data_IF_968711550539
#
_entry.id   IF_968711550539
#
_cell.length_a   1.000
_cell.length_b   1.000
_cell.length_c   1.000
_cell.angle_alpha   90.00
_cell.angle_beta   90.00
_cell.angle_gamma   90.00
#
_symmetry.space_group_name_H-M   'P 1'
#
loop_
_entity.id
_entity.type
_entity.pdbx_description
1 polymer ?
#
# COMPACT_ATOMS: atom_id res chain seq x y z
N UNK A 1 17.28 27.16 5.08
CA UNK A 1 15.75 27.42 5.60
C UNK A 1 15.33 27.94 4.15
N UNK A 2 14.93 26.64 3.40
CA UNK A 2 14.13 26.78 2.30
C UNK A 2 13.82 25.30 2.18
N UNK A 3 12.73 24.81 2.53
CA UNK A 3 11.90 23.54 2.34
C UNK A 3 11.35 23.75 0.80
N UNK A 4 12.24 23.17 0.02
CA UNK A 4 11.57 22.85 -1.40
C UNK A 4 9.99 21.83 -1.11
N UNK A 5 8.76 22.49 -0.79
CA UNK A 5 7.72 22.01 -0.82
C UNK A 5 7.34 21.33 -1.92
N UNK A 6 7.18 19.90 -1.93
CA UNK A 6 6.25 19.25 -2.59
C UNK A 6 5.12 19.60 -3.44
N UNK A 7 5.55 20.24 -4.70
CA UNK A 7 4.23 21.02 -5.12
C UNK A 7 3.18 19.97 -5.79
N UNK A 8 2.33 19.90 -5.11
CA UNK A 8 1.11 18.86 -4.79
C UNK A 8 0.69 19.00 -6.15
N UNK A 9 0.28 17.71 -7.01
CA UNK A 9 -0.45 18.02 -8.05
C UNK A 9 -1.25 16.54 -7.94
N UNK A 10 -3.04 16.93 -8.32
CA UNK A 10 -3.75 16.04 -7.51
C UNK A 10 -4.52 14.35 -8.31
N UNK A 11 -4.74 14.03 -7.38
CA UNK A 11 -5.82 12.78 -7.39
C UNK A 11 -5.61 11.18 -6.87
N UNK A 12 -4.70 10.95 -6.75
CA UNK A 12 -4.33 9.93 -6.00
C UNK A 12 -3.41 10.02 -5.07
N UNK A 13 -2.64 10.96 -4.95
CA UNK A 13 -2.05 11.66 -3.21
C UNK A 13 -3.56 12.42 -2.61
N UNK A 14 -3.97 12.35 -3.06
CA UNK A 14 -5.80 13.17 -2.95
C UNK A 14 -5.86 12.32 -1.59
N UNK A 15 -5.65 10.92 -1.21
CA UNK A 15 -5.86 9.74 -0.25
C UNK A 15 -4.90 9.53 0.38
N UNK A 16 -3.95 9.22 -0.59
CA UNK A 16 -2.53 8.95 0.03
C UNK A 16 -1.84 10.46 0.73
N UNK A 17 -1.95 11.30 0.63
CA UNK A 17 -1.65 12.54 0.95
C UNK A 17 -2.60 12.80 2.64
N UNK A 18 -3.56 12.18 2.85
CA UNK A 18 -4.55 12.31 4.19
C UNK A 18 -3.63 12.39 5.01
N UNK A 19 -3.99 13.13 6.61
CA UNK A 19 -2.94 12.21 7.66
C UNK A 19 -4.19 11.83 7.86
N UNK A 20 -3.72 10.12 7.80
CA UNK A 20 -4.44 9.04 8.71
C UNK A 20 -4.50 9.76 10.05
N UNK A 21 -5.79 9.78 9.94
CA UNK A 21 -6.30 10.68 11.79
C UNK A 21 -5.17 9.58 12.88
N UNK A 22 -4.70 9.59 13.99
CA UNK A 22 -4.36 9.29 14.79
C UNK A 22 -5.47 8.35 15.40
N UNK A 23 -6.54 7.84 15.11
CA UNK A 23 -7.29 7.44 16.02
C UNK A 23 -6.99 6.90 17.28
N UNK A 24 -7.74 7.63 18.73
CA UNK A 24 -7.38 7.59 20.17
C UNK A 24 -8.04 5.67 20.20
N UNK A 25 -7.31 5.24 21.00
CA UNK A 25 -7.78 4.00 21.32
C UNK A 25 -9.41 3.70 21.67
N UNK A 26 -10.09 5.06 22.16
CA UNK A 26 -11.15 4.93 22.63
C UNK A 26 -11.78 5.38 21.38
N UNK A 27 -11.76 5.95 20.53
CA UNK A 27 -12.61 5.75 19.30
C UNK A 27 -13.22 5.10 18.51
N UNK A 28 -11.92 4.30 18.43
CA UNK A 28 -11.89 2.61 17.84
C UNK A 28 -12.66 1.72 17.83
N UNK A 29 -13.35 1.89 18.92
CA UNK A 29 -13.88 0.62 19.94
C UNK A 29 -15.92 0.27 18.73
N UNK A 30 -16.03 1.61 18.10
CA UNK A 30 -17.45 1.86 17.50
C UNK A 30 -17.27 1.02 16.67
N UNK A 31 -16.57 0.76 15.74
CA UNK A 31 -16.29 -0.19 14.08
C UNK A 31 -17.25 -1.24 13.60
N UNK A 32 -18.36 -1.20 13.50
CA UNK A 32 -19.46 -2.25 12.99
C UNK A 32 -19.22 -2.67 11.71
N UNK A 33 -19.64 -3.84 11.10
CA UNK A 33 -19.84 -4.62 9.90
C UNK A 33 -21.18 -4.40 9.98
N UNK A 34 -22.36 -3.23 10.28
CA UNK A 34 -23.31 -3.37 9.83
C UNK A 34 -23.85 -2.26 8.35
N UNK A 35 -25.71 -2.38 8.23
CA UNK A 35 -25.70 -1.36 7.32
C UNK A 35 -25.24 -0.39 6.79
N UNK A 36 -25.37 0.34 5.66
CA UNK A 36 -24.44 1.49 5.29
C UNK A 36 -25.64 2.46 4.60
N UNK A 37 -25.72 3.63 4.68
CA UNK A 37 -26.76 4.09 4.02
C UNK A 37 -26.51 5.52 3.28
N UNK A 38 -26.76 5.81 2.61
CA UNK A 38 -26.29 7.45 1.81
C UNK A 38 -26.26 8.34 3.24
N UNK A 39 -25.33 9.27 3.37
CA UNK A 39 -25.46 9.97 4.16
C UNK A 39 -24.08 9.99 5.54
N UNK A 40 -24.00 8.61 6.01
CA UNK A 40 -23.50 7.88 6.64
C UNK A 40 -21.75 8.04 6.70
N UNK A 41 -21.76 8.69 8.08
CA UNK A 41 -19.96 8.86 8.06
C UNK A 41 -19.01 7.43 8.46
N UNK A 42 -18.57 6.72 7.64
CA UNK A 42 -17.38 5.52 7.82
C UNK A 42 -15.76 5.82 7.59
N UNK A 43 -15.48 5.27 8.17
CA UNK A 43 -13.53 4.34 7.73
C UNK A 43 -13.97 3.44 6.18
N UNK A 44 -13.12 3.92 5.37
CA UNK A 44 -13.23 3.01 3.93
C UNK A 44 -11.19 2.57 4.17
N UNK A 45 -11.01 1.23 4.09
CA UNK A 45 -9.73 0.86 3.45
C UNK A 45 -9.45 1.34 1.56
N UNK A 46 -7.87 1.95 2.01
CA UNK A 46 -7.52 2.27 0.59
C UNK A 46 -6.72 1.35 0.35
N UNK A 47 -6.18 1.36 -0.76
CA UNK A 47 -5.21 0.98 -1.55
C UNK A 47 -3.79 0.29 -0.86
N UNK A 48 -3.55 1.43 0.25
CA UNK A 48 -2.32 1.22 0.87
C UNK A 48 -2.50 0.98 2.32
N UNK A 49 -3.96 -0.05 2.30
CA UNK A 49 -4.84 -0.42 3.89
C UNK A 49 -4.13 0.14 4.85
N UNK A 50 -4.15 1.12 4.66
CA UNK A 50 -4.97 2.42 5.67
C UNK A 50 -6.03 2.98 5.77
N UNK A 51 -6.88 3.36 6.86
CA UNK A 51 -8.26 3.70 6.68
C UNK A 51 -8.55 5.56 7.02
N UNK A 52 -9.23 5.74 6.08
CA UNK A 52 -9.93 7.75 5.47
C UNK A 52 -11.13 7.38 6.04
N UNK A 53 -11.46 8.67 6.57
CA UNK A 53 -12.75 9.05 7.08
C UNK A 53 -13.46 9.55 5.94
N UNK A 54 -14.43 9.32 5.85
CA UNK A 54 -15.31 9.61 4.48
C UNK A 54 -17.03 9.48 4.64
N UNK A 55 -17.76 10.34 3.70
CA UNK A 55 -19.01 10.30 3.95
C UNK A 55 -19.59 9.55 2.37
N UNK A 56 -20.72 8.53 2.92
CA UNK A 56 -21.42 7.51 1.56
C UNK A 56 -22.08 8.75 1.06
N UNK A 57 -21.88 8.94 -0.62
CA UNK A 57 -22.74 9.22 -1.62
C UNK A 57 -23.98 8.60 -2.18
N UNK A 58 -23.27 7.43 -2.44
CA UNK A 58 -24.45 6.44 -3.07
C UNK A 58 -24.19 4.85 -2.23
N UNK A 59 -24.91 4.41 -2.77
CA UNK A 59 -24.91 2.73 -2.55
C UNK A 59 -25.48 1.75 -3.57
N UNK A 60 -24.67 0.97 -4.09
CA UNK A 60 -24.53 -0.15 -4.94
C UNK A 60 -24.51 -1.79 -4.11
N UNK A 61 -26.20 -2.03 -4.38
CA UNK A 61 -26.54 -3.24 -3.69
C UNK A 61 -25.62 -4.28 -4.79
N UNK A 62 -26.11 -4.07 -5.79
CA UNK A 62 -25.73 -5.21 -6.75
C UNK A 62 -24.33 -4.98 -6.63
N UNK A 63 -23.17 -3.93 -7.35
CA UNK A 63 -22.26 -3.75 -7.20
C UNK A 63 -21.39 -4.38 -5.83
N UNK A 64 -22.13 -4.73 -4.64
CA UNK A 64 -21.37 -4.36 -3.47
C UNK A 64 -20.50 -3.28 -3.09
N UNK A 65 -21.10 -2.06 -3.67
CA UNK A 65 -19.88 -0.68 -3.26
C UNK A 65 -20.91 0.42 -2.89
N UNK A 66 -19.93 1.15 -2.48
CA UNK A 66 -20.48 2.60 -1.99
C UNK A 66 -20.03 3.73 -2.64
N UNK A 67 -20.33 4.61 -3.32
CA UNK A 67 -19.58 6.07 -3.25
C UNK A 67 -19.33 6.72 -2.27
N UNK A 68 -17.97 7.12 -1.92
CA UNK A 68 -17.51 7.79 -1.06
C UNK A 68 -16.70 8.83 -1.13
N UNK A 69 -17.14 9.63 -0.61
CA UNK A 69 -16.20 11.24 -0.83
C UNK A 69 -15.59 11.59 0.40
N UNK A 70 -14.44 11.25 -0.02
CA UNK A 70 -13.55 11.87 1.64
C UNK A 70 -12.93 13.60 1.82
N UNK A 71 -12.13 13.59 2.81
CA UNK A 71 -12.39 14.78 3.43
C UNK A 71 -11.74 15.68 2.22
N UNK A 72 -10.87 15.66 1.44
CA UNK A 72 -10.28 16.28 0.52
C UNK A 72 -11.17 16.21 -0.84
N UNK A 73 -12.31 16.00 -0.75
CA UNK A 73 -13.75 16.05 -1.91
C UNK A 73 -13.51 15.39 -3.02
N UNK A 74 -12.60 14.06 -3.01
CA UNK A 74 -12.10 13.19 -4.34
C UNK A 74 -13.36 12.39 -3.43
N UNK A 75 -13.58 11.60 -4.47
CA UNK A 75 -15.32 10.83 -4.41
C UNK A 75 -14.61 9.24 -5.73
N UNK A 76 -14.36 8.07 -4.67
CA UNK A 76 -14.44 6.67 -5.04
C UNK A 76 -15.51 5.46 -5.09
N UNK A 77 -15.89 5.09 -5.59
CA UNK A 77 -16.42 3.49 -5.06
C UNK A 77 -15.34 2.85 -4.30
N UNK A 78 -15.93 2.87 -3.41
CA UNK A 78 -15.15 1.20 -2.29
C UNK A 78 -15.83 0.19 -2.36
N UNK A 79 -15.29 -0.77 -2.02
CA UNK A 79 -15.94 -1.92 -1.85
C UNK A 79 -16.75 -2.20 -0.55
N UNK A 80 -17.42 -3.15 -0.14
CA UNK A 80 -18.45 -2.63 0.54
C UNK A 80 -17.52 -3.36 2.03
N UNK A 81 -16.99 -4.47 1.78
CA UNK A 81 -15.25 -5.39 2.54
C UNK A 81 -14.88 -4.41 2.99
N UNK A 82 -14.81 -3.23 2.40
CA UNK A 82 -13.38 -2.10 2.69
C UNK A 82 -13.98 -1.40 3.48
N UNK A 83 -15.62 -1.21 3.90
CA UNK A 83 -16.23 -0.01 4.76
C UNK A 83 -16.17 -0.11 5.59
N UNK A 84 -16.42 0.65 6.84
CA UNK A 84 -16.50 0.37 8.39
C UNK A 84 -17.37 1.55 8.74
N UNK A 85 -18.88 1.05 9.08
CA UNK A 85 -19.54 2.32 9.89
C UNK A 85 -19.16 2.73 11.20
N UNK A 86 -19.35 3.77 10.93
CA UNK A 86 -19.16 4.60 12.66
C UNK A 86 -20.33 4.82 13.09
N UNK A 87 -21.60 3.95 13.18
CA UNK A 87 -23.02 4.17 13.99
C UNK A 87 -22.69 4.74 15.10
N UNK A 88 -23.06 6.22 15.49
CA UNK A 88 -22.90 6.72 16.89
C UNK A 88 -24.41 6.21 17.51
N UNK A 89 -25.29 5.48 17.06
CA UNK A 89 -26.87 5.04 17.66
C UNK A 89 -26.50 4.08 18.78
N UNK A 90 -26.24 3.96 19.74
CA UNK A 90 -26.78 3.65 20.86
C UNK A 90 -26.47 3.99 22.15
N UNK A 91 -27.23 4.69 22.96
CA UNK A 91 -26.98 5.37 24.91
C UNK A 91 -26.04 4.43 25.69
N UNK A 92 -25.28 3.61 25.02
CA UNK A 92 -24.05 2.40 25.79
C UNK A 92 -23.33 2.24 24.91
N UNK A 93 -22.08 2.94 25.29
CA UNK A 93 -20.70 2.31 24.55
C UNK A 93 -20.67 0.98 24.94
N UNK A 94 -21.78 -0.09 24.42
CA UNK A 94 -21.04 -1.48 24.47
C UNK A 94 -20.33 -1.70 23.53
N UNK A 95 -19.40 -2.10 24.25
CA UNK A 95 -17.97 -2.65 23.17
C UNK A 95 -18.60 -3.89 21.52
N UNK A 96 -17.90 -3.83 20.61
CA UNK A 96 -18.30 -4.54 19.65
C UNK A 96 -18.17 -6.08 19.95
N UNK A 97 -19.28 -6.94 20.43
CA UNK A 97 -19.22 -8.02 20.62
C UNK A 97 -19.21 -8.86 19.73
N UNK A 98 -18.01 -9.79 19.50
CA UNK A 98 -17.50 -10.73 18.43
C UNK A 98 -18.12 -12.09 18.72
N UNK A 99 -18.72 -13.10 18.06
CA UNK A 99 -19.15 -14.44 18.25
C UNK A 99 -17.36 -14.86 18.90
N UNK A 100 -16.78 -15.46 19.05
CA UNK A 100 -15.62 -16.27 19.29
C UNK A 100 -14.84 -16.85 17.86
N UNK A 101 -15.83 -17.71 17.77
CA UNK A 101 -15.58 -18.14 16.03
C UNK A 101 -15.62 -17.36 14.72
N UNK A 102 -16.28 -15.81 15.15
CA UNK A 102 -16.46 -15.34 13.98
C UNK A 102 -15.49 -13.92 13.94
N UNK A 103 -14.28 -13.84 15.10
CA UNK A 103 -13.13 -13.13 15.02
C UNK A 103 -12.09 -14.48 13.98
N UNK A 104 -10.85 -13.63 13.60
CA UNK A 104 -9.58 -14.34 13.30
C UNK A 104 -8.44 -13.03 13.83
N UNK A 105 -7.60 -14.03 14.38
CA UNK A 105 -7.94 -15.25 15.13
C UNK A 105 -9.18 -15.42 16.08
N UNK A 106 -9.56 -17.08 16.60
CA UNK A 106 -10.61 -17.24 17.39
C UNK A 106 -10.29 -16.66 18.62
N UNK A 107 -10.94 -15.78 19.17
CA UNK A 107 -11.15 -15.25 20.71
C UNK A 107 -11.01 -16.20 21.82
N UNK A 108 -9.82 -16.38 22.39
CA UNK A 108 -9.93 -17.23 23.78
C UNK A 108 -10.52 -16.79 24.80
N UNK A 109 -11.22 -17.55 25.60
CA UNK A 109 -12.37 -17.44 26.15
C UNK A 109 -12.10 -17.03 27.69
N UNK A 110 -10.50 -17.23 28.14
CA UNK A 110 -9.52 -16.62 29.10
C UNK A 110 -9.50 -15.60 28.72
N UNK A 111 -9.62 -14.53 27.81
CA UNK A 111 -8.95 -13.07 27.42
C UNK A 111 -9.88 -12.26 28.02
N UNK A 112 -9.72 -11.22 29.00
CA UNK A 112 -9.81 -10.49 29.81
C UNK A 112 -10.49 -9.46 29.30
N UNK A 113 -11.90 -9.78 29.36
CA UNK A 113 -12.96 -9.22 28.42
C UNK A 113 -12.82 -7.57 28.30
N UNK A 114 -12.24 -6.79 29.38
CA UNK A 114 -11.75 -5.41 29.52
C UNK A 114 -10.36 -5.55 29.14
N UNK A 115 -9.37 -5.76 28.79
CA UNK A 115 -8.21 -6.01 27.66
C UNK A 115 -8.43 -6.00 26.60
N UNK A 116 -9.40 -6.97 25.84
CA UNK A 116 -9.80 -7.07 24.50
C UNK A 116 -9.99 -6.46 23.08
N UNK A 117 -8.77 -6.23 21.89
CA UNK A 117 -9.18 -5.80 21.07
C UNK A 117 -8.74 -6.06 19.90
N UNK A 118 -10.23 -5.90 19.32
CA UNK A 118 -10.93 -6.64 17.84
C UNK A 118 -9.39 -6.22 16.82
N UNK A 119 -9.01 -7.35 15.72
CA UNK A 119 -8.36 -7.22 14.90
C UNK A 119 -8.12 -5.92 14.12
N UNK A 120 -9.44 -4.93 13.82
CA UNK A 120 -10.00 -4.21 13.01
C UNK A 120 -9.48 -2.74 13.75
N UNK A 121 -9.75 -2.65 14.93
CA UNK A 121 -8.81 -2.01 16.03
C UNK A 121 -6.98 -1.83 16.29
N UNK A 122 -6.98 -3.06 16.32
CA UNK A 122 -5.56 -3.44 16.49
C UNK A 122 -4.87 -2.39 15.33
N UNK A 123 -5.27 -3.17 13.80
CA UNK A 123 -4.82 -2.43 12.61
C UNK A 123 -4.89 -1.42 12.52
N UNK A 124 -6.42 -0.61 12.51
CA UNK A 124 -6.46 1.03 12.61
C UNK A 124 -5.51 1.61 13.60
N UNK A 125 -5.17 0.91 14.46
CA UNK A 125 -3.86 2.07 15.32
C UNK A 125 -2.59 1.36 15.22
N UNK A 126 -2.43 0.10 14.39
CA UNK A 126 -1.12 -0.23 14.30
C UNK A 126 -0.13 0.14 13.09
N UNK A 127 -1.19 -0.08 11.58
CA UNK A 127 -0.75 0.71 11.05
C UNK A 127 -0.05 1.90 10.44
N UNK A 128 0.92 2.36 10.13
CA UNK A 128 1.31 3.53 9.41
C UNK A 128 2.35 3.76 8.01
N UNK A 129 2.08 4.92 7.36
CA UNK A 129 3.12 4.72 6.21
C UNK A 129 4.49 4.65 7.10
N UNK A 130 5.01 4.06 5.48
CA UNK A 130 6.54 3.64 6.16
C UNK A 130 6.82 2.01 6.72
N UNK A 131 5.70 1.65 7.38
CA UNK A 131 5.55 0.40 7.92
C UNK A 131 4.74 0.94 9.02
N UNK A 132 4.22 -0.57 9.68
CA UNK A 132 3.25 -0.63 11.13
C UNK A 132 4.10 -0.36 12.06
N UNK A 133 3.65 -0.18 13.75
CA UNK A 133 4.40 -0.09 14.76
C UNK A 133 5.22 -1.46 15.09
N UNK A 134 6.22 -1.01 15.58
CA UNK A 134 7.13 -2.27 15.80
C UNK A 134 7.31 -2.53 17.57
N UNK A 135 6.84 -1.70 18.17
CA UNK A 135 6.67 -1.45 19.91
C UNK A 135 5.81 -1.23 20.82
N UNK A 136 5.81 -2.13 22.14
CA UNK A 136 4.27 -1.87 22.62
C UNK A 136 3.06 -3.02 22.16
N UNK A 137 1.77 -2.76 22.94
CA UNK A 137 0.90 -3.85 23.17
C UNK A 137 0.49 -3.71 21.83
N UNK A 138 -0.29 -2.75 20.86
CA UNK A 138 -0.48 -2.46 19.70
C UNK A 138 0.62 -3.41 18.84
N UNK A 139 1.49 -3.20 18.36
CA UNK A 139 2.57 -3.68 17.65
C UNK A 139 2.55 -5.60 18.13
N UNK A 140 2.38 -5.83 19.17
CA UNK A 140 2.71 -7.52 19.47
C UNK A 140 1.04 -7.88 19.10
N UNK A 141 0.26 -6.78 19.76
CA UNK A 141 -1.31 -7.69 19.13
C UNK A 141 -1.18 -8.10 17.80
N UNK A 142 -0.80 -6.52 16.75
CA UNK A 142 -0.64 -6.64 15.20
C UNK A 142 -0.18 -8.30 15.16
N UNK A 143 1.02 -8.21 15.41
CA UNK A 143 1.91 -9.59 15.17
C UNK A 143 1.29 -10.35 15.31
N UNK A 144 0.49 -11.20 16.34
CA UNK A 144 -0.31 -12.03 16.50
C UNK A 144 -1.29 -12.18 16.02
N UNK A 145 -2.38 -10.99 15.66
CA UNK A 145 -3.11 -11.06 14.42
C UNK A 145 -2.72 -11.52 13.06
N UNK A 146 -1.68 -11.16 12.78
CA UNK A 146 -1.16 -11.46 11.30
C UNK A 146 -0.61 -12.92 11.42
N UNK A 147 -0.35 -13.50 12.07
CA UNK A 147 -0.86 -15.04 12.27
C UNK A 147 -1.58 -16.00 11.44
N UNK A 148 -3.05 -14.99 11.12
CA UNK A 148 -3.88 -15.82 10.36
C UNK A 148 -4.55 -14.78 9.57
N UNK A 149 -4.89 -15.26 8.15
CA UNK A 149 -5.63 -14.39 7.45
C UNK A 149 -7.16 -14.39 7.07
N UNK A 150 -7.92 -13.39 7.59
CA UNK A 150 -9.48 -13.23 7.65
C UNK A 150 -9.98 -13.82 6.53
N UNK A 151 -9.27 -14.35 5.26
CA UNK A 151 -9.64 -15.44 3.87
C UNK A 151 -9.43 -16.00 3.62
N UNK A 152 -9.21 -17.15 2.81
CA UNK A 152 -8.60 -18.16 2.12
C UNK A 152 -8.17 -18.19 0.73
N UNK A 153 -6.42 -18.11 0.88
CA UNK A 153 -5.85 -18.00 -0.03
C UNK A 153 -6.34 -18.84 -1.19
N UNK A 154 -6.59 -19.60 -1.42
CA UNK A 154 -6.84 -20.53 -2.40
C UNK A 154 -8.46 -19.87 -2.86
N UNK A 155 -9.01 -19.38 -2.51
CA UNK A 155 -10.07 -18.60 -2.84
C UNK A 155 -10.25 -17.21 -3.70
N UNK A 156 -9.07 -17.23 -4.32
CA UNK A 156 -8.23 -15.86 -4.82
C UNK A 156 -8.14 -16.15 -6.16
N UNK A 157 -9.21 -15.19 -6.90
CA UNK A 157 -8.60 -15.63 -8.59
C UNK A 157 -7.80 -14.38 -9.19
N UNK A 158 -6.37 -14.98 -9.43
CA UNK A 158 -5.62 -14.28 -9.36
C UNK A 158 -5.23 -14.20 -11.29
N UNK A 159 -4.76 -13.02 -11.74
CA UNK A 159 -4.20 -13.00 -13.21
C UNK A 159 -3.11 -13.84 -13.31
N UNK A 160 -2.81 -14.20 -14.57
CA UNK A 160 -1.58 -15.00 -15.07
C UNK A 160 -0.04 -14.64 -14.70
N UNK A 161 0.04 -13.17 -14.27
CA UNK A 161 1.07 -12.85 -13.59
C UNK A 161 1.00 -12.99 -11.89
N UNK A 162 0.01 -13.26 -11.70
CA UNK A 162 0.18 -12.95 -10.03
C UNK A 162 0.13 -11.34 -9.51
N UNK A 163 -0.47 -10.61 -9.78
CA UNK A 163 -0.33 -9.19 -9.91
C UNK A 163 -1.39 -9.06 -9.00
N UNK A 164 -3.00 -9.53 -9.63
CA UNK A 164 -3.90 -8.75 -8.99
C UNK A 164 -4.92 -9.68 -8.99
N UNK A 165 -6.03 -9.91 -8.19
CA UNK A 165 -7.00 -10.97 -7.70
C UNK A 165 -8.56 -10.26 -8.14
N UNK A 166 -9.39 -10.81 -8.89
CA UNK A 166 -10.75 -10.11 -8.94
C UNK A 166 -11.40 -9.15 -7.61
N UNK A 167 -11.13 -10.52 -6.15
CA UNK A 167 -11.85 -9.79 -5.31
C UNK A 167 -11.02 -8.86 -4.50
N UNK A 168 -10.19 -8.44 -5.30
CA UNK A 168 -9.75 -7.45 -4.58
C UNK A 168 -8.90 -7.44 -3.13
N UNK A 169 -8.59 -8.39 -2.96
CA UNK A 169 -8.48 -9.25 -1.69
C UNK A 169 -6.81 -9.44 -1.39
N UNK A 170 -6.22 -8.49 -0.22
CA UNK A 170 -4.62 -8.64 -0.34
C UNK A 170 -4.07 -8.67 0.99
N UNK A 171 -2.74 -8.65 1.67
CA UNK A 171 -2.56 -8.40 2.90
C UNK A 171 -3.24 -9.28 4.17
N UNK A 172 -2.47 -8.93 5.35
CA UNK A 172 -3.42 -9.67 6.43
C UNK A 172 -4.56 -8.46 6.78
N UNK A 173 -4.88 -7.76 5.92
CA UNK A 173 -5.81 -6.86 6.40
C UNK A 173 -6.87 -7.03 5.18
N UNK A 174 -6.78 -7.78 4.28
CA UNK A 174 -8.07 -8.38 3.18
C UNK A 174 -8.25 -7.30 2.57
N UNK A 175 -7.27 -5.79 2.85
CA UNK A 175 -7.69 -5.21 1.91
C UNK A 175 -7.68 -4.64 0.33
N UNK A 176 -8.23 -3.98 -0.54
CA UNK A 176 -7.46 -3.73 -1.93
C UNK A 176 -6.10 -3.48 -1.85
N UNK A 177 -5.49 -3.33 -2.88
CA UNK A 177 -4.42 -3.17 -3.13
C UNK A 177 -3.68 -3.30 -4.29
N UNK A 178 -2.73 -2.26 -4.88
CA UNK A 178 -2.00 -2.15 -6.01
C UNK A 178 -0.60 -2.58 -5.76
N UNK A 179 0.05 -3.52 -6.68
CA UNK A 179 0.94 -4.76 -6.16
C UNK A 179 2.36 -3.25 -5.97
N UNK A 180 2.67 -2.69 -7.31
CA UNK A 180 3.24 -1.16 -7.49
C UNK A 180 3.36 -0.71 -6.28
N UNK A 181 2.43 -0.38 -5.75
CA UNK A 181 2.33 1.28 -5.16
C UNK A 181 2.80 0.56 -3.73
N UNK A 182 4.03 0.27 -3.23
CA UNK A 182 4.20 0.26 -2.02
C UNK A 182 3.87 -1.33 -1.13
N UNK A 183 3.66 -2.00 -2.05
CA UNK A 183 3.58 -3.69 -1.17
C UNK A 183 5.11 -4.87 -1.93
N UNK A 184 4.74 -5.83 -0.38
CA UNK A 184 6.02 -6.77 -0.98
C UNK A 184 5.37 -8.08 -1.76
N UNK A 185 5.92 -8.71 -2.24
CA UNK A 185 5.41 -10.07 -2.76
C UNK A 185 5.75 -10.85 -1.82
N UNK A 186 5.15 -12.35 -1.05
CA UNK A 186 5.38 -12.79 -0.21
C UNK A 186 6.21 -14.26 -1.07
N UNK A 187 7.22 -14.81 -0.55
CA UNK A 187 7.79 -15.52 -1.78
C UNK A 187 7.12 -16.89 -1.56
N UNK A 188 6.96 -17.47 -0.39
CA UNK A 188 6.11 -18.77 -0.30
C UNK A 188 4.87 -18.53 -0.82
N UNK A 189 3.53 -17.91 -0.73
CA UNK A 189 2.51 -17.68 -0.79
C UNK A 189 1.96 -16.96 -2.03
N UNK A 190 3.31 -16.24 -2.65
CA UNK A 190 2.46 -15.44 -4.25
C UNK A 190 1.59 -14.14 -3.51
N UNK A 191 1.12 -14.10 -2.64
CA UNK A 191 0.35 -12.83 -1.95
C UNK A 191 1.19 -11.76 -1.45
N UNK A 192 0.16 -10.21 -2.04
CA UNK A 192 1.11 -9.13 -1.69
C UNK A 192 0.77 -9.10 -0.20
N UNK A 193 1.33 -7.79 0.72
CA UNK A 193 1.30 -7.81 1.63
C UNK A 193 1.53 -5.99 1.46
N UNK A 194 0.56 -5.09 2.12
CA UNK A 194 0.91 -3.23 2.44
C UNK A 194 1.95 -3.13 2.64
N UNK A 195 3.28 -2.00 2.60
CA UNK A 195 4.19 -1.28 3.38
C UNK A 195 3.40 -1.18 5.13
N UNK A 196 2.74 -0.43 4.95
CA UNK A 196 1.97 -0.23 6.41
C UNK A 196 0.95 -0.96 7.22
N UNK A 197 1.34 -2.43 6.50
CA UNK A 197 0.88 -3.38 7.46
C UNK A 197 1.54 -4.44 7.94
N UNK A 198 3.26 -3.93 7.45
CA UNK A 198 4.35 -5.26 7.40
C UNK A 198 5.25 -4.17 9.00
N UNK A 199 5.78 -5.31 9.53
CA UNK A 199 6.36 -4.69 10.68
C UNK A 199 7.92 -5.04 10.62
N UNK A 200 8.86 -5.57 9.51
CA UNK A 200 9.83 -5.89 9.02
C UNK A 200 10.91 -4.54 8.25
N UNK A 201 10.16 -3.28 7.68
CA UNK A 201 11.10 -2.63 6.85
C UNK A 201 11.55 -1.25 8.03
N UNK A 202 12.96 -0.93 8.00
CA UNK A 202 13.56 -0.13 8.58
C UNK A 202 13.65 1.41 7.53
N UNK A 203 13.25 1.40 6.26
CA UNK A 203 12.82 2.88 5.72
C UNK A 203 11.89 2.40 4.93
N UNK A 204 10.97 3.09 4.35
CA UNK A 204 9.62 3.29 3.14
C UNK A 204 10.04 2.62 1.83
N UNK A 205 9.18 1.84 1.68
CA UNK A 205 9.29 1.96 0.00
C UNK A 205 9.34 2.48 -0.86
N UNK A 206 9.74 2.36 -2.19
CA UNK A 206 9.56 2.92 -2.91
C UNK A 206 8.68 2.92 -4.01
N UNK A 207 8.41 3.27 -4.59
CA UNK A 207 6.86 2.09 -5.88
C UNK A 207 7.61 1.70 -7.08
N UNK A 208 7.10 0.49 -7.14
CA UNK A 208 7.69 -0.75 -8.26
C UNK A 208 9.00 -1.73 -7.49
N UNK A 209 9.14 -1.11 -5.92
CA UNK A 209 10.65 -1.54 -5.42
C UNK A 209 10.10 -2.98 -5.27
N UNK A 210 10.72 -3.94 -6.06
CA UNK A 210 10.65 -5.61 -5.90
C UNK A 210 11.98 -6.27 -5.25
N UNK A 211 12.77 -4.87 -5.44
CA UNK A 211 14.02 -5.89 -4.60
C UNK A 211 14.18 -6.23 -2.87
N UNK A 212 13.52 -6.88 -2.74
CA UNK A 212 13.21 -7.42 -1.59
C UNK A 212 13.20 -9.20 -1.70
N UNK A 213 13.61 -10.18 -0.82
CA UNK A 213 12.98 -11.25 -0.38
C UNK A 213 12.21 -10.98 0.76
N UNK A 214 11.10 -11.75 0.62
CA UNK A 214 10.02 -11.34 1.48
C UNK A 214 9.00 -12.33 2.17
N UNK A 215 9.21 -12.75 3.31
CA UNK A 215 8.03 -13.92 3.93
C UNK A 215 7.51 -13.30 4.62
N UNK A 216 6.10 -13.53 4.61
CA UNK A 216 5.05 -13.45 5.56
C UNK A 216 4.74 -13.24 6.55
N UNK A 217 4.27 -12.95 7.69
CA UNK A 217 4.10 -13.55 9.60
C UNK A 217 3.54 -14.80 9.37
N UNK A 218 2.11 -15.68 8.38
CA UNK A 218 1.81 -16.58 8.11
C UNK A 218 2.63 -17.88 7.59
N UNK A 219 3.33 -17.34 6.31
CA UNK A 219 4.49 -18.67 6.41
C UNK A 219 5.74 -18.82 7.12
N UNK A 220 6.16 -17.52 7.89
CA UNK A 220 6.86 -17.76 8.82
C UNK A 220 6.37 -18.05 10.07
N UNK A 221 5.29 -18.65 10.57
CA UNK A 221 4.25 -18.55 11.61
C UNK A 221 4.92 -18.07 12.69
N UNK A 222 5.47 -16.80 12.91
CA UNK A 222 6.40 -15.91 13.26
C UNK A 222 6.60 -14.29 13.11
N UNK A 223 7.07 -14.28 13.10
CA UNK A 223 7.86 -12.16 13.01
C UNK A 223 8.00 -12.63 10.98
N UNK A 224 7.54 -11.88 10.58
CA UNK A 224 8.33 -11.14 8.84
C UNK A 224 9.86 -11.31 8.71
N UNK A 225 9.80 -11.94 7.42
CA UNK A 225 11.78 -11.80 7.11
C UNK A 225 11.45 -11.27 6.18
N UNK A 226 12.43 -10.19 5.93
CA UNK A 226 13.03 -9.17 4.95
C UNK A 226 14.20 -9.13 4.74
N UNK A 227 14.98 -9.58 3.01
CA UNK A 227 16.19 -9.28 3.14
C UNK A 227 16.25 -8.37 1.71
N UNK A 228 16.99 -7.43 1.59
CA UNK A 228 17.42 -6.02 0.43
C UNK A 228 18.31 -7.22 -0.64
N UNK A 229 17.55 -7.30 -1.64
CA UNK A 229 18.58 -8.13 -2.82
C UNK A 229 19.26 -7.11 -3.37
N UNK A 230 20.75 -7.12 -4.03
CA UNK A 230 21.53 -6.11 -4.83
C UNK A 230 20.57 -5.78 -6.57
N UNK A 231 21.39 -4.82 -6.29
CA UNK A 231 20.68 -3.96 -7.55
C UNK A 231 22.02 -3.25 -8.14
N UNK A 232 21.86 -3.02 -9.66
CA UNK A 232 22.82 -2.27 -10.49
C UNK A 232 22.67 -1.09 -10.36
N UNK A 233 23.46 0.12 -10.81
CA UNK A 233 22.93 1.40 -11.00
C UNK A 233 21.69 1.52 -12.11
N UNK A 234 21.81 0.41 -13.49
CA UNK A 234 20.44 0.59 -14.02
C UNK A 234 19.33 0.08 -13.51
N UNK A 235 19.08 -0.32 -12.19
CA UNK A 235 17.91 -1.25 -11.91
C UNK A 235 17.72 0.57 -10.99
N UNK A 236 18.37 1.11 -9.78
CA UNK A 236 18.27 2.55 -9.40
C UNK A 236 17.72 3.24 -9.82
N UNK A 237 18.52 3.84 -11.53
CA UNK A 237 18.07 4.87 -12.31
C UNK A 237 16.81 4.54 -12.82
N UNK A 238 16.07 3.02 -12.82
CA UNK A 238 14.84 2.70 -13.25
C UNK A 238 14.10 2.77 -12.30
N UNK A 239 14.64 2.35 -11.21
CA UNK A 239 13.17 2.62 -10.11
C UNK A 239 13.40 4.17 -9.31
N UNK A 240 13.75 5.16 -9.33
CA UNK A 240 13.61 6.26 -9.27
C UNK A 240 13.18 6.75 -10.08
N UNK A 241 13.33 6.59 -11.43
CA UNK A 241 12.18 7.52 -12.53
C UNK A 241 11.38 6.84 -12.31
N UNK A 242 11.09 5.58 -12.20
CA UNK A 242 9.47 4.97 -12.04
C UNK A 242 8.58 5.13 -10.84
N UNK A 243 9.60 5.54 -9.79
CA UNK A 243 8.89 5.61 -7.97
C UNK A 243 8.27 7.64 -9.10
N UNK A 244 9.48 8.64 -9.39
CA UNK A 244 8.88 9.86 -9.70
C UNK A 244 7.95 10.63 -10.73
N UNK A 245 8.16 9.29 -12.04
CA UNK A 245 6.86 8.92 -13.26
C UNK A 245 5.51 8.61 -12.25
N UNK A 246 5.52 8.13 -11.26
CA UNK A 246 4.14 7.92 -10.35
C UNK A 246 3.65 8.83 -9.47
N UNK A 247 4.76 9.57 -8.49
CA UNK A 247 4.71 10.53 -7.65
C UNK A 247 4.07 11.82 -8.17
N UNK A 248 5.10 12.52 -9.40
CA UNK A 248 4.74 13.53 -9.78
C UNK A 248 3.52 13.46 -11.70
N UNK A 249 3.20 12.03 -11.90
CA UNK A 249 2.37 11.40 -12.63
C UNK A 249 3.02 12.27 -14.26
N UNK A 250 4.24 12.56 -14.25
CA UNK A 250 4.79 13.00 -15.48
C UNK A 250 5.91 11.94 -16.15
N UNK A 251 5.91 12.03 -17.14
CA UNK A 251 7.14 11.09 -18.24
C UNK A 251 8.56 11.55 -17.70
N UNK A 252 9.04 12.60 -17.92
CA UNK A 252 10.41 13.52 -18.10
C UNK A 252 10.71 13.98 -16.74
N UNK A 253 11.88 13.97 -16.23
CA UNK A 253 12.51 14.27 -14.83
C UNK A 253 13.93 15.06 -15.67
N UNK A 254 14.28 15.77 -15.26
CA UNK A 254 15.43 16.39 -15.19
C UNK A 254 16.51 15.95 -14.26
N UNK A 255 17.68 15.86 -15.47
CA UNK A 255 18.95 14.40 -14.43
C UNK A 255 19.54 15.02 -13.05
N UNK A 256 19.79 16.25 -13.15
CA UNK A 256 20.79 17.26 -11.99
C UNK A 256 19.46 17.76 -11.02
N UNK A 257 18.78 17.87 -11.45
CA UNK A 257 17.48 19.06 -10.69
C UNK A 257 16.41 17.96 -9.36
N UNK A 258 16.55 16.59 -10.40
CA UNK A 258 15.14 16.18 -10.35
C UNK A 258 15.65 14.45 -9.78
N UNK A 259 16.44 13.87 -10.71
CA UNK A 259 16.67 12.60 -10.58
C UNK A 259 17.72 12.21 -9.44
N UNK A 260 19.14 12.86 -10.06
CA UNK A 260 19.65 13.10 -8.45
C UNK A 260 19.78 13.86 -7.64
N UNK A 261 19.10 14.92 -7.47
CA UNK A 261 18.71 15.50 -6.03
C UNK A 261 17.87 14.54 -5.13
N UNK A 262 16.95 13.85 -5.62
CA UNK A 262 16.19 12.94 -5.30
C UNK A 262 16.77 11.16 -4.74
N UNK A 263 17.89 10.80 -5.80
CA UNK A 263 18.92 10.12 -5.37
C UNK A 263 19.80 10.17 -4.48
N UNK A 264 20.17 11.51 -3.97
CA UNK A 264 21.34 12.12 -3.15
C UNK A 264 20.13 12.34 -1.33
N UNK A 265 19.03 12.74 -1.59
CA UNK A 265 17.82 13.14 -0.50
C UNK A 265 17.43 11.95 0.20
N UNK A 266 17.53 10.88 -0.47
CA UNK A 266 16.85 9.58 -0.35
C UNK A 266 17.96 8.40 0.13
N UNK A 267 19.61 8.63 -0.19
CA UNK A 267 20.50 8.15 -0.71
C UNK A 267 20.66 7.02 0.84
N UNK A 268 20.54 6.94 2.15
CA UNK A 268 20.22 6.26 3.35
C UNK A 268 18.62 4.91 2.86
N UNK A 269 17.72 5.63 2.29
CA UNK A 269 16.45 5.17 2.14
C UNK A 269 16.42 4.11 1.45
N UNK A 270 17.38 4.84 -0.19
CA UNK A 270 17.39 3.51 -0.83
C UNK A 270 18.37 2.46 -0.84
N UNK A 271 18.95 2.23 0.61
CA UNK A 271 19.46 1.17 0.79
C UNK A 271 20.38 0.24 -0.06
N UNK A 272 21.12 0.69 -0.57
CA UNK A 272 22.28 0.74 -2.09
C UNK A 272 23.11 -0.88 -1.83
N UNK A 273 23.30 -1.37 -0.43
CA UNK A 273 24.52 -2.28 0.26
C UNK A 273 25.66 -1.29 -0.57
N UNK A 274 26.02 -2.82 -1.21
CA UNK A 274 27.84 -2.39 -1.62
C UNK A 274 27.52 -1.86 -3.09
N UNK A 275 26.47 -1.04 -3.52
CA UNK A 275 26.89 -0.22 -4.46
C UNK A 275 26.91 1.18 -3.98
N UNK A 276 26.13 1.26 -3.01
CA UNK A 276 26.59 2.81 -1.90
C UNK A 276 27.88 3.08 -2.09
N UNK A 277 28.64 2.39 -1.49
CA UNK A 277 30.35 2.16 -1.54
C UNK A 277 30.85 2.90 -3.02
N UNK A 278 30.83 2.43 -3.70
CA UNK A 278 31.15 2.62 -5.17
C UNK A 278 30.71 4.09 -5.63
N UNK A 279 30.79 5.05 -5.20
CA UNK A 279 30.69 6.54 -5.74
C UNK A 279 30.64 6.83 -7.25
N UNK A 280 30.88 5.70 -8.12
CA UNK A 280 30.99 5.57 -9.66
C UNK A 280 30.21 5.70 -10.09
N UNK A 281 29.85 7.17 -10.86
CA UNK A 281 28.12 6.92 -12.04
C UNK A 281 28.70 6.84 -13.41
N UNK A 282 28.19 4.91 -13.76
CA UNK A 282 28.07 4.77 -14.86
C UNK A 282 27.03 5.33 -15.70
N UNK A 283 26.97 5.57 -16.90
CA UNK A 283 25.68 6.04 -17.90
C UNK A 283 24.65 4.94 -18.48
N UNK A 284 23.90 5.63 -18.53
CA UNK A 284 22.56 4.03 -18.71
C UNK A 284 22.34 3.87 -20.11
N UNK A 285 21.89 2.50 -20.15
CA UNK A 285 21.53 1.97 -21.49
C UNK A 285 20.30 2.60 -22.45
N UNK A 286 20.39 3.15 -24.14
CA UNK A 286 19.41 3.27 -24.40
C UNK A 286 18.13 2.51 -24.35
N UNK A 287 17.97 1.34 -24.30
CA UNK A 287 16.94 0.47 -24.79
C UNK A 287 15.62 0.61 -23.10
N UNK A 288 16.32 1.23 -22.29
CA UNK A 288 15.09 1.71 -20.82
C UNK A 288 15.41 2.90 -20.88
N UNK A 289 16.13 3.88 -21.61
CA UNK A 289 15.80 5.48 -21.12
C UNK A 289 15.54 6.41 -22.31
N UNK A 290 14.09 6.70 -22.17
CA UNK A 290 14.11 7.77 -23.59
C UNK A 290 14.97 9.24 -23.24
N UNK A 291 15.97 9.77 -23.64
CA UNK A 291 16.57 11.23 -23.75
C UNK A 291 15.84 12.09 -24.40
N UNK A 292 15.59 13.42 -23.33
CA UNK A 292 14.95 14.63 -24.04
C UNK A 292 15.57 15.09 -25.57
N UNK A 293 16.91 14.49 -25.85
CA UNK A 293 17.22 14.44 -27.39
C UNK A 293 16.61 13.93 -28.29
N UNK A 294 15.93 12.67 -27.72
CA UNK A 294 15.31 12.33 -28.92
C UNK A 294 13.89 12.62 -29.67
N UNK A 295 13.30 13.40 -28.11
CA UNK A 295 12.15 13.90 -28.74
C UNK A 295 11.91 15.43 -28.73
N UNK A 296 13.10 15.92 -28.95
CA UNK A 296 13.75 17.23 -29.65
C UNK A 296 13.53 18.21 -28.09
N UNK A 297 13.65 17.75 -26.71
CA UNK A 297 13.67 18.59 -25.69
C UNK A 297 15.11 18.81 -25.28
N UNK A 298 15.12 19.08 -23.80
CA UNK A 298 16.39 19.50 -23.72
C UNK A 298 16.91 18.02 -23.15
N UNK A 299 18.48 18.37 -23.44
CA UNK A 299 19.05 17.21 -23.10
C UNK A 299 19.42 16.05 -21.88
N UNK A 300 19.38 16.77 -20.91
CA UNK A 300 19.38 16.48 -19.56
C UNK A 300 17.88 16.17 -19.34
N UNK A 301 16.59 15.81 -19.55
CA UNK A 301 15.47 14.95 -19.17
C UNK A 301 15.63 13.84 -19.94
N UNK A 302 15.19 12.84 -19.01
CA UNK A 302 15.07 11.41 -19.16
C UNK A 302 13.42 10.66 -18.79
N UNK A 303 13.28 9.62 -19.30
CA UNK A 303 11.85 9.27 -18.84
C UNK A 303 12.50 7.56 -19.34
N UNK A 304 11.18 7.05 -19.00
CA UNK A 304 10.68 5.20 -18.85
C UNK A 304 10.43 5.42 -20.51
N UNK A 305 10.81 4.34 -21.13
CA UNK A 305 9.78 4.50 -22.20
C UNK A 305 8.70 3.62 -21.93
N UNK A 306 8.52 2.36 -21.32
CA UNK A 306 7.40 2.12 -20.92
C UNK A 306 7.05 2.30 -19.27
N UNK A 307 6.06 2.87 -19.01
CA UNK A 307 5.94 3.07 -17.08
C UNK A 307 5.74 1.60 -16.35
N UNK A 308 6.37 0.36 -16.20
CA UNK A 308 6.62 -0.24 -16.02
C UNK A 308 7.56 -0.38 -14.66
N UNK A 309 7.55 -1.10 -13.64
CA UNK A 309 9.05 -1.57 -12.61
C UNK A 309 10.10 -2.10 -12.96
N UNK A 310 11.14 -1.81 -12.64
CA UNK A 310 12.19 -2.50 -12.92
C UNK A 310 12.06 -4.38 -12.81
N UNK A 311 12.78 -4.66 -14.00
CA UNK A 311 12.30 -6.15 -13.95
C UNK A 311 12.90 -6.82 -12.83
N UNK A 312 12.91 -8.12 -12.37
CA UNK A 312 13.58 -8.70 -11.81
C UNK A 312 14.62 -9.47 -12.30
N UNK A 313 16.42 -9.82 -11.76
CA UNK A 313 17.13 -11.06 -12.86
C UNK A 313 15.94 -12.41 -12.76
N UNK A 314 15.25 -12.51 -11.81
CA UNK A 314 14.17 -14.13 -11.75
C UNK A 314 13.29 -13.94 -12.56
N UNK A 315 12.93 -12.68 -13.28
CA UNK A 315 12.03 -12.71 -14.05
C UNK A 315 12.06 -13.41 -14.85
N UNK A 316 11.46 -14.80 -15.97
CA UNK A 316 12.06 -15.14 -16.87
C UNK A 316 11.11 -15.18 -18.44
N UNK A 317 11.03 -14.07 -18.75
CA UNK A 317 10.13 -13.46 -19.86
C UNK A 317 10.23 -12.36 -20.25
N UNK A 318 10.00 -11.77 -21.63
CA UNK A 318 10.39 -10.26 -21.55
C UNK A 318 9.55 -9.14 -21.36
N UNK A 319 9.88 -8.09 -21.12
CA UNK A 319 9.75 -6.80 -20.77
C UNK A 319 8.05 -6.90 -20.67
N UNK A 320 7.29 -6.50 -19.47
CA UNK A 320 6.40 -6.04 -19.56
C UNK A 320 5.71 -4.62 -20.09
N UNK A 321 4.93 -4.63 -21.73
CA UNK A 321 4.32 -4.39 -22.21
C UNK A 321 3.36 -3.33 -21.81
N UNK A 322 2.82 -4.04 -20.94
CA UNK A 322 0.97 -3.83 -20.72
C UNK A 322 1.07 -2.72 -19.72
N UNK A 323 0.96 -1.33 -19.76
CA UNK A 323 0.85 -0.37 -18.08
C UNK A 323 -0.22 -0.99 -17.11
N UNK A 324 0.21 -1.07 -15.74
CA UNK A 324 -0.70 -1.83 -14.71
C UNK A 324 -1.96 -1.40 -14.48
N UNK A 325 -3.12 -2.35 -14.41
CA UNK A 325 -4.59 -1.74 -14.55
C UNK A 325 -4.54 -1.55 -13.28
N UNK A 326 -4.54 0.15 -13.19
CA UNK A 326 -4.91 0.69 -11.80
C UNK A 326 -6.41 0.42 -11.54
N UNK A 327 -6.78 0.11 -10.19
CA UNK A 327 -7.69 0.32 -9.32
C UNK A 327 -8.96 0.56 -9.14
N UNK A 328 -8.29 1.93 -9.83
CA UNK A 328 -9.31 3.51 -9.81
C UNK A 328 -9.56 3.97 -10.59
N UNK A 329 -9.40 3.22 -12.14
CA UNK A 329 -9.58 3.79 -13.62
C UNK A 329 -10.33 2.32 -14.19
N UNK A 330 -10.96 1.37 -13.61
CA UNK A 330 -12.22 0.10 -13.77
C UNK A 330 -13.47 2.23 -13.58
N UNK A 331 -13.25 2.79 -14.72
CA UNK A 331 -15.27 2.67 -15.33
C UNK A 331 -15.29 1.32 -15.45
N UNK A 332 -15.81 0.28 -14.97
CA UNK A 332 -16.64 -0.54 -15.11
C UNK A 332 -17.46 0.18 -15.73
N UNK A 333 -17.42 0.10 -17.05
CA UNK A 333 -18.78 0.49 -18.18
C UNK A 333 -19.63 -0.31 -18.22
N UNK A 334 -20.81 0.28 -17.69
CA UNK A 334 -22.32 0.15 -17.48
C UNK A 334 -22.94 -1.29 -16.63
#
# INVERSE_FOLDING_TARGET
RAVIGQRRSTADEGISSLLSLPLSPLSVSLLRMGGVSEGDDVLARWSDGLLYLGNVKRVSAFKQCCLVRFEDNSEFWVLRKDIHSCKKNSLSPSPVSYHPECHTPTIEPEADSDSWICRQCVFAVATKRGGALKRGRFARLMQFMKLRLPYQLSSLDWDPQHLTNQQQCYCYCAGPGEWNLKMLQCGSCGQWFHEACTQCLTKPLLYGDRFYQFQCSVCTKGPETIQRLPMTWMDLAHLVLYHLSLCCKRKYFDFDHEILSFTNENWESLLLGALGEKRERHAGNRHTFVSGKEIKKKKCLFGLQVRAPPPLTSDSSPLITDPPISITHRRRSE
#
